data_IF_407284413828
#
_entry.id   IF_407284413828
#
_cell.length_a   1.000
_cell.length_b   1.000
_cell.length_c   1.000
_cell.angle_alpha   90.00
_cell.angle_beta   90.00
_cell.angle_gamma   90.00
#
_symmetry.space_group_name_H-M   'P 1'
#
loop_
_entity.id
_entity.type
_entity.pdbx_description
1 polymer ?
#
# COMPACT_ATOMS: atom_id res chain seq x y z
N UNK A 1 -2.19 -1.78 -13.07
CA UNK A 1 -3.78 -1.30 -13.11
C UNK A 1 -4.22 0.39 -12.99
N UNK A 2 -4.11 1.08 -14.18
CA UNK A 2 -4.19 2.38 -14.72
C UNK A 2 -4.48 3.09 -13.06
N UNK A 3 -5.75 2.68 -12.56
CA UNK A 3 -5.83 3.58 -11.30
C UNK A 3 -4.79 3.59 -10.06
N UNK A 4 -4.19 2.14 -9.92
CA UNK A 4 -3.41 2.25 -8.82
C UNK A 4 -1.84 3.03 -9.21
N UNK A 5 -1.74 2.68 -10.60
CA UNK A 5 -0.33 3.45 -11.21
C UNK A 5 -0.70 5.22 -10.37
N UNK A 6 -1.77 6.15 -10.44
CA UNK A 6 -2.46 6.84 -10.52
C UNK A 6 -1.78 7.41 -8.92
N UNK A 7 -1.94 6.64 -7.85
CA UNK A 7 -1.82 6.45 -6.67
C UNK A 7 -0.23 6.10 -6.34
N UNK A 8 0.29 6.04 -6.65
CA UNK A 8 1.19 5.43 -6.40
C UNK A 8 2.08 6.52 -6.10
N UNK A 9 2.39 7.74 -6.73
CA UNK A 9 3.31 9.23 -6.45
C UNK A 9 2.45 9.49 -4.82
N UNK A 10 1.54 9.01 -4.29
CA UNK A 10 1.66 9.60 -2.72
C UNK A 10 1.59 8.38 -1.42
N UNK A 11 2.01 7.36 -1.95
CA UNK A 11 3.09 6.00 -1.08
C UNK A 11 4.73 6.55 -1.74
N UNK A 12 4.94 7.09 -2.62
CA UNK A 12 6.58 7.15 -2.65
C UNK A 12 7.44 8.29 -2.04
N UNK A 13 5.92 9.44 -2.19
CA UNK A 13 6.62 10.86 -1.33
C UNK A 13 6.04 10.60 0.34
N UNK A 14 5.28 9.26 0.65
CA UNK A 14 5.50 9.09 2.14
C UNK A 14 6.97 8.98 3.07
N UNK A 15 6.95 9.30 4.07
CA UNK A 15 7.78 9.28 5.10
C UNK A 15 8.41 8.12 5.17
N UNK A 16 9.27 7.68 5.08
CA UNK A 16 9.97 6.16 5.63
C UNK A 16 9.24 5.20 4.38
N UNK A 17 8.69 5.12 3.44
CA UNK A 17 8.61 4.29 2.20
C UNK A 17 9.69 4.34 1.50
N UNK A 18 9.64 2.49 1.10
CA UNK A 18 10.94 2.19 0.59
C UNK A 18 10.67 0.95 -0.84
N UNK A 19 8.88 0.47 -0.71
CA UNK A 19 8.97 0.28 -1.69
C UNK A 19 7.73 -0.30 -2.01
N UNK A 20 6.94 -0.84 -2.71
CA UNK A 20 5.60 -1.61 -2.56
C UNK A 20 5.28 -2.84 -4.01
N UNK A 21 4.78 -3.64 -3.39
CA UNK A 21 4.39 -4.72 -3.93
C UNK A 21 2.73 -4.71 -4.24
N UNK A 22 2.09 -4.64 -5.51
CA UNK A 22 0.62 -5.30 -5.45
C UNK A 22 0.67 -6.61 -6.36
N UNK A 23 0.27 -7.20 -6.02
CA UNK A 23 -0.39 -8.73 -6.23
C UNK A 23 -1.32 -9.26 -6.28
N UNK A 24 -2.09 -9.88 -7.89
CA UNK A 24 -2.99 -10.77 -7.37
C UNK A 24 -3.24 -12.13 -6.82
N UNK A 25 -4.02 -12.53 -6.22
CA UNK A 25 -4.22 -14.21 -5.84
C UNK A 25 -4.47 -14.71 -6.54
N UNK A 26 -3.59 -15.79 -6.86
CA UNK A 26 -3.90 -17.30 -7.81
C UNK A 26 -5.23 -17.72 -7.65
N UNK A 27 -5.25 -18.43 -6.15
CA UNK A 27 -6.72 -19.25 -5.50
C UNK A 27 -8.29 -17.95 -5.29
N UNK A 28 -7.73 -16.41 -5.56
CA UNK A 28 -8.20 -15.81 -5.11
C UNK A 28 -8.21 -14.36 -6.05
N UNK A 29 -8.58 -14.86 -7.30
CA UNK A 29 -8.49 -13.73 -8.55
C UNK A 29 -9.35 -12.23 -8.21
N UNK A 30 -10.03 -12.32 -7.04
CA UNK A 30 -10.34 -10.86 -6.69
C UNK A 30 -9.92 -10.17 -5.99
N UNK A 31 -8.78 -10.59 -5.02
CA UNK A 31 -8.22 -10.20 -3.59
C UNK A 31 -6.49 -9.80 -4.85
N UNK A 32 -6.38 -8.68 -3.92
CA UNK A 32 -5.50 -7.93 -4.37
C UNK A 32 -4.57 -7.73 -3.27
N UNK A 33 -3.53 -8.11 -3.20
CA UNK A 33 -2.64 -7.81 -1.67
C UNK A 33 -1.95 -6.83 -2.06
N UNK A 34 -1.77 -5.54 -1.49
CA UNK A 34 -0.86 -4.26 -1.66
C UNK A 34 0.03 -4.69 -0.29
N UNK A 35 1.53 -4.80 -0.67
CA UNK A 35 2.49 -4.90 0.24
C UNK A 35 3.44 -3.55 0.12
N UNK A 36 3.25 -2.79 1.47
CA UNK A 36 4.42 -1.69 1.18
C UNK A 36 5.27 -1.57 2.22
N UNK A 37 6.59 -1.52 1.63
CA UNK A 37 7.59 -1.94 2.32
C UNK A 37 8.13 -0.26 3.26
N UNK A 38 7.91 -0.53 4.76
CA UNK A 38 8.12 1.04 5.31
C UNK A 38 9.33 0.63 6.12
N UNK A 39 10.20 2.20 6.26
CA UNK A 39 11.35 2.19 7.71
C UNK A 39 11.01 1.58 8.78
N UNK A 40 9.48 2.00 8.92
CA UNK A 40 8.97 1.45 10.55
C UNK A 40 7.73 1.18 10.78
N UNK A 41 6.83 0.73 11.59
CA UNK A 41 5.34 0.66 11.83
C UNK A 41 5.05 2.39 11.80
N UNK A 42 6.16 3.27 12.50
CA UNK A 42 5.27 4.20 12.85
C UNK A 42 5.14 5.60 11.44
N UNK A 43 5.90 4.84 10.39
CA UNK A 43 6.18 5.80 9.17
C UNK A 43 4.99 5.58 8.34
N UNK A 44 4.14 4.14 8.59
CA UNK A 44 2.68 3.83 8.15
C UNK A 44 1.38 4.54 8.99
N UNK A 45 1.51 4.69 10.29
CA UNK A 45 0.92 4.81 11.49
C UNK A 45 1.41 5.08 12.75
N UNK A 46 1.39 6.19 12.76
CA UNK A 46 0.16 6.81 12.69
C UNK A 46 0.67 8.04 10.87
N UNK A 47 1.79 7.77 10.74
CA UNK A 47 2.27 8.85 10.10
C UNK A 47 1.70 8.93 8.70
N UNK A 48 1.62 8.28 7.82
CA UNK A 48 0.95 8.30 6.60
C UNK A 48 -0.80 7.99 6.34
N UNK A 49 -1.05 7.49 7.58
CA UNK A 49 -2.83 6.60 7.48
C UNK A 49 -3.12 8.02 8.19
N UNK A 50 -2.51 9.18 8.73
CA UNK A 50 -3.36 9.99 9.21
C UNK A 50 -3.26 11.70 8.42
N UNK A 51 -2.29 11.48 6.78
CA UNK A 51 -1.75 12.15 6.54
C UNK A 51 -2.85 12.68 5.23
N UNK A 52 -3.01 13.67 4.50
CA UNK A 52 -3.64 14.23 3.27
C UNK A 52 -3.61 13.16 2.33
N UNK A 53 -2.24 12.63 1.94
CA UNK A 53 -1.49 11.31 0.83
C UNK A 53 -2.40 10.32 0.92
N UNK A 54 -2.52 10.02 2.31
CA UNK A 54 -3.66 9.38 2.53
C UNK A 54 -5.11 8.43 2.16
N UNK A 55 -5.36 9.81 2.62
CA UNK A 55 -7.13 10.56 2.37
C UNK A 55 -7.05 10.72 0.76
N UNK A 56 -6.21 11.01 -0.40
CA UNK A 56 -6.02 10.94 -1.50
C UNK A 56 -5.96 9.97 -2.35
N UNK A 57 -4.56 8.98 -1.29
CA UNK A 57 -4.94 7.38 -2.02
C UNK A 57 -6.17 6.54 -1.98
N UNK A 58 -6.60 6.91 -0.94
CA UNK A 58 -7.94 6.15 -0.79
C UNK A 58 -9.30 6.44 -1.42
N UNK A 59 -9.37 8.10 -2.14
CA UNK A 59 -10.19 8.44 -2.99
C UNK A 59 -9.88 7.65 -4.31
N UNK A 60 -8.63 7.50 -4.38
CA UNK A 60 -8.39 7.35 -6.17
C UNK A 60 -8.42 5.66 -6.12
N UNK A 61 -8.00 4.90 -5.01
CA UNK A 61 -8.85 3.24 -5.17
C UNK A 61 -10.15 2.99 -4.45
N UNK A 62 -10.48 3.63 -4.05
CA UNK A 62 -12.00 3.29 -3.40
C UNK A 62 -13.47 2.80 -3.71
N UNK A 63 -13.18 3.02 -5.24
CA UNK A 63 -14.04 2.39 -6.05
C UNK A 63 -14.04 1.09 -6.53
N UNK A 64 -13.00 0.42 -6.43
CA UNK A 64 -12.31 -0.66 -6.66
C UNK A 64 -12.49 -1.86 -5.45
N UNK A 65 -12.81 -1.02 -4.23
CA UNK A 65 -12.99 -1.80 -3.12
C UNK A 65 -14.07 -2.71 -2.87
N UNK A 66 -14.51 -3.30 -2.69
CA UNK A 66 -15.67 -4.40 -2.11
C UNK A 66 -15.86 -4.53 -0.89
N UNK A 67 -14.82 -4.20 -0.04
CA UNK A 67 -15.45 -3.56 1.59
C UNK A 67 -13.99 -3.06 1.92
N UNK A 68 -13.77 -2.68 3.25
CA UNK A 68 -12.50 -2.22 3.96
C UNK A 68 -11.64 -3.34 3.74
N UNK A 69 -10.06 -2.97 3.34
CA UNK A 69 -9.01 -3.39 3.08
C UNK A 69 -8.77 -4.21 4.56
N UNK A 70 -8.18 -5.53 5.16
CA UNK A 70 -7.72 -6.14 5.96
C UNK A 70 -6.20 -5.63 6.05
N UNK A 71 -6.08 -4.76 6.97
CA UNK A 71 -4.53 -3.92 7.18
C UNK A 71 -4.06 -4.94 8.01
N UNK A 72 -2.68 -5.45 8.40
CA UNK A 72 -1.94 -6.19 9.53
C UNK A 72 -0.46 -5.68 8.62
N UNK A 73 0.36 -5.91 9.75
CA UNK A 73 1.96 -5.71 9.54
C UNK A 73 2.80 -6.82 9.95
N UNK A 74 3.95 -6.99 8.72
CA UNK A 74 4.76 -7.98 9.11
C UNK A 74 6.10 -7.16 9.93
N UNK A 75 6.67 -8.13 10.43
CA UNK A 75 8.26 -8.24 10.46
C UNK A 75 8.86 -8.61 9.31
N UNK A 76 10.03 -7.62 9.01
CA UNK A 76 10.67 -7.92 7.32
C UNK A 76 11.20 -9.29 7.65
N UNK A 77 10.96 -9.89 6.48
CA UNK A 77 11.46 -11.14 6.20
C UNK A 77 12.14 -10.81 4.99
N UNK A 78 13.14 -11.55 4.44
CA UNK A 78 13.84 -11.30 2.79
C UNK A 78 12.94 -10.85 1.62
N UNK A 79 12.10 -10.09 1.56
CA UNK A 79 11.58 -9.43 0.53
C UNK A 79 12.65 -8.72 -0.13
N UNK A 80 13.58 -9.34 -0.93
CA UNK A 80 14.40 -8.78 -1.84
C UNK A 80 13.53 -7.41 -2.91
N UNK A 81 14.14 -6.05 -2.33
CA UNK A 81 13.97 -5.12 -2.61
C UNK A 81 14.76 -5.78 -3.76
N UNK A 82 14.09 -5.79 -5.22
CA UNK A 82 14.50 -5.66 -6.44
C UNK A 82 15.16 -4.30 -6.54
N UNK A 83 16.75 -3.45 -6.71
CA UNK A 83 17.02 -2.96 -7.43
C UNK A 83 16.88 -2.36 -9.07
#
# INVERSE_FOLDING_TARGET
>A
MQAFESVVPLLTRAQGYRGHVLARGIETPKVFNLIVLWRSLADHTPAFEASEDHEEFMRGIQAYLSEEPTVYHLEGGDLAAND
#
